data_IF_832623547438
#
_entry.id   IF_832623547438
#
_cell.length_a   1.000
_cell.length_b   1.000
_cell.length_c   1.000
_cell.angle_alpha   90.00
_cell.angle_beta   90.00
_cell.angle_gamma   90.00
#
_symmetry.space_group_name_H-M   'P 1'
#
loop_
_entity.id
_entity.type
_entity.pdbx_description
1 polymer ?
#
# COMPACT_ATOMS: atom_id res chain seq x y z
N UNK A 1 -89.93 5.85 39.59
CA UNK A 1 -88.53 6.47 39.90
C UNK A 1 -87.06 5.59 39.76
N UNK A 2 -87.07 4.65 40.10
CA UNK A 2 -85.77 4.04 40.10
C UNK A 2 -85.44 3.37 38.52
N UNK A 3 -86.38 3.55 37.59
CA UNK A 3 -85.86 3.18 36.14
C UNK A 3 -85.02 4.64 35.52
N UNK A 4 -85.41 5.54 35.68
CA UNK A 4 -84.79 6.79 35.16
C UNK A 4 -83.04 7.25 35.82
N UNK A 5 -83.10 6.82 37.00
CA UNK A 5 -81.47 6.67 37.65
C UNK A 5 -80.85 5.63 36.74
N UNK A 6 -80.92 4.02 36.05
CA UNK A 6 -79.90 3.82 35.60
C UNK A 6 -79.60 4.60 34.57
N UNK A 7 -80.39 5.10 33.67
CA UNK A 7 -80.48 5.58 32.14
C UNK A 7 -79.24 6.50 32.43
N UNK A 8 -79.38 7.41 33.38
CA UNK A 8 -77.78 8.75 33.60
C UNK A 8 -77.20 8.11 34.28
N UNK A 9 -76.74 7.22 35.10
CA UNK A 9 -75.59 6.38 35.24
C UNK A 9 -74.79 5.88 34.11
N UNK A 10 -75.66 5.15 32.77
CA UNK A 10 -74.93 4.41 31.57
C UNK A 10 -74.62 5.79 31.17
N UNK A 11 -75.46 6.83 30.88
CA UNK A 11 -74.57 8.26 30.07
C UNK A 11 -73.72 8.87 30.24
N UNK A 12 -73.26 8.72 31.49
CA UNK A 12 -72.69 8.88 32.29
C UNK A 12 -70.77 8.34 31.86
N UNK A 13 -71.21 6.83 31.82
CA UNK A 13 -69.90 5.83 31.22
C UNK A 13 -69.50 6.12 30.27
N UNK A 14 -69.87 6.75 29.06
CA UNK A 14 -69.85 6.67 27.57
C UNK A 14 -68.72 8.27 27.03
N UNK A 15 -68.41 9.08 28.30
CA UNK A 15 -67.60 9.88 28.01
C UNK A 15 -66.01 9.95 29.08
N UNK A 16 -65.51 8.61 28.49
CA UNK A 16 -64.16 7.87 28.97
C UNK A 16 -63.59 8.16 27.72
N UNK A 17 -63.11 10.21 27.54
CA UNK A 17 -61.98 10.56 26.23
C UNK A 17 -61.11 9.64 26.22
N UNK A 18 -60.54 8.89 25.83
CA UNK A 18 -59.51 8.20 25.75
C UNK A 18 -58.37 9.72 25.20
N UNK A 19 -57.61 9.66 25.99
CA UNK A 19 -56.39 10.88 26.11
C UNK A 19 -55.74 10.09 25.21
N UNK A 20 -54.95 10.17 23.59
CA UNK A 20 -54.35 9.58 23.34
C UNK A 20 -53.20 9.98 23.42
N UNK A 21 -51.73 9.06 24.03
CA UNK A 21 -50.56 9.71 24.32
C UNK A 21 -49.92 10.62 23.34
N UNK A 22 -50.30 11.66 23.48
CA UNK A 22 -49.82 12.70 22.68
C UNK A 22 -47.45 12.73 22.43
N UNK A 23 -47.31 11.45 21.80
CA UNK A 23 -46.13 11.92 21.08
C UNK A 23 -45.12 12.95 20.67
N UNK A 24 -44.95 13.64 21.89
CA UNK A 24 -43.81 14.69 21.76
C UNK A 24 -43.32 14.02 20.69
N UNK A 25 -42.83 14.98 19.31
CA UNK A 25 -41.66 14.08 18.40
C UNK A 25 -40.50 15.25 18.62
N UNK A 26 -39.50 14.87 19.24
CA UNK A 26 -38.12 15.83 19.50
C UNK A 26 -37.22 15.65 18.47
N UNK A 27 -36.98 16.69 17.27
CA UNK A 27 -35.78 16.53 16.54
C UNK A 27 -34.50 17.60 16.95
N UNK A 28 -33.94 16.32 16.86
CA UNK A 28 -32.20 16.77 16.63
C UNK A 28 -31.47 17.82 15.51
N UNK A 29 -31.35 18.99 15.82
CA UNK A 29 -30.86 20.11 14.41
C UNK A 29 -29.73 20.81 14.88
N UNK A 30 -28.83 20.66 13.88
CA UNK A 30 -27.94 21.27 14.04
C UNK A 30 -27.56 22.39 12.87
N UNK A 31 -27.19 23.73 12.93
CA UNK A 31 -26.66 24.90 12.18
C UNK A 31 -25.89 24.18 11.50
N UNK A 32 -26.04 24.81 10.17
CA UNK A 32 -25.32 24.88 9.22
C UNK A 32 -23.89 25.95 9.12
N UNK A 33 -22.78 25.85 9.03
CA UNK A 33 -21.70 26.53 9.42
C UNK A 33 -21.12 26.18 8.13
N UNK A 34 -19.71 26.78 8.04
CA UNK A 34 -18.42 26.41 7.56
C UNK A 34 -17.06 26.09 7.92
N UNK A 35 -16.61 25.04 6.79
CA UNK A 35 -15.17 24.37 7.56
C UNK A 35 -14.20 23.74 6.30
N UNK A 36 -13.32 23.48 7.11
CA UNK A 36 -12.02 22.90 5.62
C UNK A 36 -12.61 21.24 5.57
N UNK A 37 -13.02 20.84 4.96
CA UNK A 37 -13.52 19.37 4.59
C UNK A 37 -12.09 18.74 3.97
N UNK A 38 -12.05 18.07 4.34
CA UNK A 38 -10.65 17.16 3.72
C UNK A 38 -11.04 15.04 3.49
N UNK A 39 -11.17 14.91 1.63
CA UNK A 39 -11.15 13.68 1.94
C UNK A 39 -9.93 12.74 2.28
N UNK A 40 -9.46 12.18 2.34
CA UNK A 40 -8.33 11.68 2.88
C UNK A 40 -8.20 9.52 2.81
N UNK A 41 -7.33 9.17 2.46
CA UNK A 41 -7.13 8.29 2.02
C UNK A 41 -5.64 7.54 3.41
N UNK A 42 -6.05 6.68 4.56
CA UNK A 42 -4.91 6.19 5.01
C UNK A 42 -4.60 4.64 4.46
N UNK A 43 -3.05 5.09 4.80
CA UNK A 43 -2.12 3.46 4.80
C UNK A 43 -0.96 3.50 5.97
N UNK A 44 -0.43 2.55 5.68
CA UNK A 44 0.95 2.39 6.23
C UNK A 44 1.82 2.14 5.52
N UNK A 45 2.96 2.53 5.72
CA UNK A 45 3.64 1.83 4.90
C UNK A 45 5.46 2.00 5.48
N UNK A 46 6.53 1.60 4.54
CA UNK A 46 7.57 1.82 5.18
C UNK A 46 8.84 3.26 4.41
N UNK A 47 9.62 3.77 5.69
CA UNK A 47 10.61 4.47 4.94
C UNK A 47 11.43 3.65 4.45
N UNK A 48 12.06 4.26 3.32
CA UNK A 48 13.59 3.74 2.68
C UNK A 48 13.92 5.13 2.03
N UNK A 49 15.10 4.90 1.99
CA UNK A 49 16.16 5.86 0.88
C UNK A 49 15.93 5.95 -0.20
N UNK A 50 15.74 6.55 -1.43
CA UNK A 50 15.61 7.09 -2.48
C UNK A 50 16.55 6.13 -3.09
N UNK A 51 18.05 6.20 -3.28
CA UNK A 51 18.77 5.62 -3.93
C UNK A 51 19.84 4.44 -2.85
N UNK A 52 19.06 2.77 -2.85
CA UNK A 52 20.04 2.40 -2.44
C UNK A 52 20.42 0.58 -3.08
N UNK A 53 21.75 0.23 -2.78
CA UNK A 53 22.57 -0.86 -3.80
C UNK A 53 22.61 -1.72 -2.66
N UNK A 54 22.33 -3.33 -3.30
CA UNK A 54 22.48 -4.23 -2.56
C UNK A 54 23.49 -4.74 -3.20
N UNK A 55 25.10 -4.88 -2.06
CA UNK A 55 26.35 -5.56 -2.78
C UNK A 55 26.81 -6.42 -2.19
N UNK A 56 27.02 -7.44 -3.33
CA UNK A 56 26.82 -8.88 -3.15
C UNK A 56 28.67 -9.28 -3.64
N UNK A 57 28.59 -10.94 -3.21
CA UNK A 57 29.78 -11.54 -4.18
C UNK A 57 29.17 -12.43 -5.56
N UNK A 58 30.10 -12.07 -6.45
CA UNK A 58 29.97 -13.37 -7.56
C UNK A 58 30.82 -14.44 -7.62
N UNK A 59 31.88 -14.44 -6.42
CA UNK A 59 32.74 -15.42 -6.13
C UNK A 59 32.73 -16.17 -5.18
N UNK A 60 32.75 -17.50 -5.05
CA UNK A 60 32.35 -18.13 -3.50
C UNK A 60 33.92 -18.05 -2.68
N UNK A 61 33.72 -17.97 -1.32
CA UNK A 61 35.31 -17.79 -0.68
C UNK A 61 34.82 -17.52 0.70
N UNK A 62 35.94 -17.96 1.49
CA UNK A 62 35.97 -17.23 3.36
C UNK A 62 35.82 -15.25 3.01
N UNK A 63 35.12 -15.19 3.76
CA UNK A 63 35.28 -13.35 4.20
C UNK A 63 36.78 -13.55 5.04
N UNK A 64 37.80 -13.09 4.43
CA UNK A 64 39.38 -12.41 5.04
C UNK A 64 39.56 -11.10 5.89
N UNK A 65 38.86 -9.93 5.41
CA UNK A 65 38.81 -9.08 5.94
C UNK A 65 37.21 -8.62 5.92
N UNK A 66 37.12 -7.70 6.58
CA UNK A 66 35.82 -6.65 6.14
C UNK A 66 36.55 -4.90 6.65
N UNK A 67 36.63 -4.24 6.07
CA UNK A 67 37.20 -2.60 5.85
C UNK A 67 35.50 -1.96 6.21
N UNK A 68 35.02 -2.12 6.58
CA UNK A 68 33.78 -1.16 6.88
C UNK A 68 32.80 -1.72 7.72
N UNK A 69 31.85 -1.14 8.76
CA UNK A 69 31.16 -1.66 9.29
C UNK A 69 29.54 -0.78 9.06
N UNK A 70 28.72 -0.97 10.29
CA UNK A 70 27.83 -0.37 10.07
C UNK A 70 28.11 1.40 10.36
N UNK A 71 27.06 1.66 10.01
CA UNK A 71 26.55 3.46 9.86
C UNK A 71 28.79 4.34 9.11
N UNK A 72 29.26 3.04 8.42
CA UNK A 72 30.35 3.69 7.92
C UNK A 72 30.47 4.45 6.30
N UNK A 73 30.99 5.85 6.13
CA UNK A 73 30.54 6.10 5.41
C UNK A 73 31.80 5.62 3.82
N UNK A 74 31.08 5.54 3.30
CA UNK A 74 31.76 4.79 2.13
C UNK A 74 32.11 5.93 0.68
N UNK A 75 33.18 5.37 -0.03
CA UNK A 75 33.18 6.17 -1.73
C UNK A 75 33.51 5.09 -2.66
N UNK A 76 32.41 5.54 -3.74
CA UNK A 76 32.43 4.67 -5.01
C UNK A 76 34.16 4.12 -5.02
N UNK A 77 34.11 2.50 -5.60
CA UNK A 77 35.64 2.35 -5.71
C UNK A 77 36.30 1.67 -4.46
N UNK A 78 35.97 2.53 -3.37
CA UNK A 78 36.56 1.62 -1.99
C UNK A 78 36.32 0.45 -1.44
N UNK A 79 37.15 -0.21 -1.45
CA UNK A 79 37.24 -2.01 -0.49
C UNK A 79 36.40 -1.66 0.83
N UNK A 80 35.08 -2.93 0.44
CA UNK A 80 34.40 -2.97 1.63
C UNK A 80 34.82 -4.03 2.41
N UNK A 81 35.13 -5.17 1.49
CA UNK A 81 35.29 -6.29 1.93
C UNK A 81 36.48 -7.15 1.23
N UNK A 82 37.19 -7.97 1.75
CA UNK A 82 37.56 -9.13 0.95
C UNK A 82 38.02 -10.67 1.26
N UNK A 83 37.67 -11.19 0.46
CA UNK A 83 37.57 -12.95 0.32
C UNK A 83 39.00 -13.19 0.58
N UNK A 84 39.41 -14.41 0.92
CA UNK A 84 40.26 -15.59 0.85
C UNK A 84 41.02 -15.65 -0.57
N UNK A 85 42.21 -15.02 -1.21
CA UNK A 85 42.43 -15.05 -2.20
C UNK A 85 43.79 -16.22 -2.47
N UNK A 86 43.81 -17.44 -2.34
CA UNK A 86 45.13 -18.49 -1.61
C UNK A 86 44.56 -19.09 -3.09
N UNK A 87 43.49 -19.33 -3.37
CA UNK A 87 42.90 -20.64 -4.02
C UNK A 87 42.93 -20.01 -5.47
N UNK A 88 42.37 -18.34 -5.59
CA UNK A 88 42.22 -18.09 -6.70
C UNK A 88 43.30 -17.61 -7.23
N UNK A 89 44.30 -17.21 -6.34
CA UNK A 89 45.97 -16.59 -6.98
C UNK A 89 46.80 -17.98 -7.43
N UNK A 90 46.33 -19.48 -6.58
CA UNK A 90 46.80 -20.67 -7.19
C UNK A 90 46.24 -20.79 -8.99
N UNK A 91 45.26 -20.71 -8.65
CA UNK A 91 44.41 -21.00 -10.09
C UNK A 91 44.87 -19.78 -11.45
N UNK A 92 45.19 -18.79 -10.85
CA UNK A 92 45.88 -17.55 -11.98
C UNK A 92 47.33 -18.12 -11.95
N UNK A 93 48.07 -18.52 -11.04
CA UNK A 93 49.28 -18.72 -11.41
C UNK A 93 49.59 -20.37 -12.51
N UNK A 94 48.62 -21.06 -11.99
CA UNK A 94 48.67 -22.18 -13.07
C UNK A 94 48.20 -21.79 -14.58
N UNK A 95 47.21 -20.89 -14.18
CA UNK A 95 46.48 -20.96 -15.77
C UNK A 95 47.45 -19.83 -16.39
N UNK A 96 48.23 -19.30 -15.70
CA UNK A 96 49.64 -18.47 -16.25
C UNK A 96 50.74 -19.21 -16.71
N UNK A 97 51.41 -20.46 -15.88
CA UNK A 97 52.24 -21.47 -16.67
C UNK A 97 51.61 -22.11 -17.96
N UNK A 98 50.38 -22.74 -18.11
CA UNK A 98 49.69 -22.87 -18.94
C UNK A 98 49.62 -22.05 -20.53
N UNK A 99 49.22 -20.86 -19.96
CA UNK A 99 49.36 -19.76 -21.06
C UNK A 99 50.94 -19.72 -22.06
N UNK A 100 51.76 -19.88 -20.91
CA UNK A 100 53.22 -19.23 -21.28
C UNK A 100 53.39 -20.68 -22.06
N UNK A 101 53.52 -22.31 -21.73
CA UNK A 101 53.35 -23.00 -22.57
C UNK A 101 53.07 -23.28 -23.90
N UNK A 102 51.84 -22.54 -24.11
CA UNK A 102 51.08 -22.59 -25.46
C UNK A 102 51.36 -21.64 -26.06
N UNK A 103 52.06 -20.72 -25.26
CA UNK A 103 52.98 -19.42 -26.15
C UNK A 103 54.34 -20.12 -26.49
N UNK A 104 55.03 -20.74 -26.07
CA UNK A 104 56.13 -21.28 -26.58
C UNK A 104 55.88 -22.64 -27.58
N UNK A 105 55.23 -23.30 -27.69
CA UNK A 105 54.68 -24.13 -28.57
C UNK A 105 54.09 -22.94 -29.66
N UNK A 106 53.35 -22.21 -29.72
CA UNK A 106 53.01 -21.36 -30.72
C UNK A 106 54.33 -20.78 -31.17
N UNK A 107 55.08 -20.40 -30.61
CA UNK A 107 56.50 -19.85 -31.03
C UNK A 107 57.42 -20.80 -31.96
N UNK A 108 57.12 -22.14 -31.68
CA UNK A 108 58.04 -23.18 -32.23
C UNK A 108 57.30 -23.17 -33.62
N UNK A 109 55.85 -23.80 -33.12
CA UNK A 109 55.43 -23.98 -34.71
C UNK A 109 55.54 -22.91 -35.86
N UNK A 110 55.35 -21.72 -35.32
CA UNK A 110 55.70 -20.41 -36.23
C UNK A 110 56.55 -20.58 -37.06
N UNK A 111 57.78 -20.39 -36.53
CA UNK A 111 59.39 -20.76 -37.00
C UNK A 111 59.43 -21.91 -37.96
N UNK A 112 58.65 -23.36 -37.61
CA UNK A 112 58.93 -23.97 -37.97
C UNK A 112 58.20 -24.29 -39.58
N UNK A 113 56.77 -23.24 -39.07
CA UNK A 113 56.21 -23.12 -40.28
C UNK A 113 56.86 -22.38 -41.49
N UNK A 114 57.22 -21.27 -41.01
CA UNK A 114 58.49 -20.28 -41.97
C UNK A 114 59.21 -21.11 -42.46
N UNK A 115 59.98 -21.76 -41.80
CA UNK A 115 60.81 -22.58 -42.69
C UNK A 115 60.46 -23.63 -43.86
N UNK A 116 59.98 -24.13 -43.29
CA UNK A 116 58.74 -25.33 -44.29
C UNK A 116 58.02 -24.09 -45.76
N UNK A 117 57.76 -23.68 -45.49
CA UNK A 117 56.91 -22.77 -46.53
C UNK A 117 58.46 -22.13 -47.42
N UNK A 118 59.17 -21.62 -46.82
CA UNK A 118 60.43 -21.45 -47.83
C UNK A 118 61.40 -22.64 -48.56
N UNK A 119 60.95 -23.67 -47.88
CA UNK A 119 61.43 -25.12 -48.59
C UNK A 119 60.55 -25.24 -49.54
N UNK A 120 59.09 -25.19 -49.34
CA UNK A 120 58.23 -25.63 -50.62
C UNK A 120 57.87 -24.39 -51.71
N UNK A 121 58.50 -23.11 -51.35
CA UNK A 121 58.42 -21.85 -52.05
C UNK A 121 59.56 -22.30 -53.38
N UNK A 122 60.42 -23.36 -52.81
CA UNK A 122 61.79 -23.33 -53.95
C UNK A 122 61.44 -25.34 -54.07
N UNK A 123 60.31 -25.25 -53.99
CA UNK A 123 60.03 -26.94 -54.72
C UNK A 123 60.99 -28.17 -54.09
N UNK A 124 61.31 -28.01 -52.93
CA UNK A 124 62.24 -28.71 -52.73
C UNK A 124 61.30 -30.29 -51.31
N UNK A 125 59.80 -29.46 -51.16
CA UNK A 125 59.27 -30.68 -50.06
C UNK A 125 57.81 -30.59 -51.26
N UNK A 126 57.18 -31.63 -50.56
CA UNK A 126 55.56 -31.67 -50.98
C UNK A 126 54.59 -30.80 -50.15
N UNK A 127 53.47 -30.77 -51.23
CA UNK A 127 52.07 -30.31 -50.95
C UNK A 127 51.59 -30.85 -49.22
N UNK A 128 51.80 -32.00 -49.37
CA UNK A 128 51.56 -32.76 -47.45
C UNK A 128 52.24 -32.18 -46.30
N UNK A 129 53.73 -31.72 -46.79
CA UNK A 129 54.55 -30.58 -45.60
C UNK A 129 53.98 -29.95 -45.57
N UNK A 130 53.56 -28.85 -46.32
CA UNK A 130 53.10 -27.91 -46.25
C UNK A 130 51.78 -27.58 -45.07
N UNK A 131 50.86 -28.61 -45.69
CA UNK A 131 49.48 -28.71 -45.05
C UNK A 131 49.90 -29.05 -43.78
N UNK A 132 50.61 -29.84 -43.66
CA UNK A 132 50.65 -30.78 -42.15
C UNK A 132 51.25 -29.68 -41.17
N UNK A 133 52.25 -28.18 -41.94
CA UNK A 133 53.13 -27.23 -40.72
C UNK A 133 51.67 -26.05 -40.62
N UNK A 134 51.00 -25.84 -41.81
CA UNK A 134 49.75 -25.22 -41.34
C UNK A 134 49.24 -25.72 -40.56
N UNK A 135 48.77 -26.57 -40.69
CA UNK A 135 47.52 -27.37 -39.73
C UNK A 135 48.33 -26.98 -38.13
N UNK A 136 49.53 -27.54 -38.20
CA UNK A 136 50.13 -27.59 -36.67
C UNK A 136 50.26 -26.06 -36.21
N UNK A 137 50.68 -25.07 -37.16
CA UNK A 137 50.78 -23.78 -36.80
C UNK A 137 49.10 -23.03 -35.84
N UNK A 138 48.17 -23.32 -37.03
CA UNK A 138 46.77 -22.93 -37.20
C UNK A 138 46.50 -23.90 -35.35
N UNK A 139 46.74 -24.54 -35.44
CA UNK A 139 46.19 -25.69 -33.84
C UNK A 139 46.84 -25.09 -32.92
N UNK A 140 48.18 -24.98 -33.20
CA UNK A 140 49.32 -23.83 -31.62
C UNK A 140 48.63 -22.38 -31.73
N UNK A 141 48.14 -21.82 -32.74
CA UNK A 141 47.79 -20.50 -32.68
C UNK A 141 46.18 -20.49 -31.85
N UNK A 142 45.77 -21.45 -32.29
CA UNK A 142 44.03 -21.58 -31.37
C UNK A 142 44.19 -21.99 -29.63
N UNK A 143 45.35 -22.95 -29.99
CA UNK A 143 45.57 -23.33 -28.66
C UNK A 143 45.91 -22.20 -27.37
N UNK A 144 46.88 -21.58 -28.37
CA UNK A 144 47.26 -19.95 -27.04
C UNK A 144 45.94 -19.05 -27.20
N UNK A 145 45.42 -18.51 -28.14
CA UNK A 145 44.07 -18.03 -27.89
C UNK A 145 43.09 -18.43 -26.97
N UNK A 146 42.89 -19.88 -27.07
CA UNK A 146 42.09 -20.63 -26.12
C UNK A 146 42.64 -20.39 -23.97
N UNK A 147 44.17 -20.45 -24.03
CA UNK A 147 44.76 -20.21 -22.89
C UNK A 147 44.32 -18.74 -22.36
N UNK A 148 44.80 -17.67 -23.52
CA UNK A 148 44.43 -16.44 -23.54
C UNK A 148 43.67 -16.13 -22.47
N UNK A 149 42.43 -16.65 -23.35
CA UNK A 149 40.87 -16.63 -22.91
C UNK A 149 40.37 -17.16 -21.08
N UNK A 150 41.02 -18.03 -20.95
CA UNK A 150 41.04 -18.92 -19.81
C UNK A 150 41.90 -17.92 -18.83
N UNK A 151 43.09 -17.59 -19.00
CA UNK A 151 43.72 -16.56 -17.85
C UNK A 151 42.77 -15.66 -17.87
N UNK A 152 42.36 -15.13 -18.81
CA UNK A 152 41.29 -13.76 -18.58
C UNK A 152 40.17 -13.76 -17.47
N UNK A 153 39.84 -15.13 -18.05
CA UNK A 153 38.34 -15.49 -17.15
C UNK A 153 38.77 -15.68 -15.32
N UNK A 154 39.93 -16.00 -15.08
CA UNK A 154 40.97 -16.58 -13.74
C UNK A 154 40.86 -15.27 -13.25
N UNK A 155 41.91 -14.26 -14.01
CA UNK A 155 42.07 -13.34 -13.15
C UNK A 155 40.58 -12.78 -13.09
N UNK A 156 39.93 -12.11 -13.70
CA UNK A 156 38.24 -11.62 -13.56
C UNK A 156 38.12 -11.96 -12.24
N UNK A 157 37.96 -13.24 -12.11
CA UNK A 157 37.78 -14.39 -10.79
C UNK A 157 38.27 -13.70 -9.36
N UNK A 158 40.10 -13.48 -9.78
CA UNK A 158 40.45 -13.22 -8.51
C UNK A 158 39.70 -11.44 -8.18
N UNK A 159 39.69 -10.60 -9.45
CA UNK A 159 39.29 -9.60 -8.97
C UNK A 159 37.96 -8.97 -8.31
N UNK A 160 36.91 -10.18 -8.27
CA UNK A 160 35.88 -10.36 -7.74
C UNK A 160 36.41 -10.47 -6.30
N UNK A 161 36.98 -11.16 -5.88
CA UNK A 161 37.19 -11.57 -4.74
C UNK A 161 37.53 -10.38 -3.86
N UNK A 162 37.88 -8.92 -4.33
CA UNK A 162 37.86 -7.99 -3.46
C UNK A 162 36.66 -6.89 -3.93
N UNK A 163 35.71 -7.14 -3.06
CA UNK A 163 34.51 -6.25 -2.82
C UNK A 163 34.45 -4.55 -3.04
N UNK A 164 33.95 -4.13 -3.64
CA UNK A 164 33.71 -2.18 -3.95
C UNK A 164 32.48 -2.32 -3.61
N UNK A 165 32.85 -0.63 -2.89
CA UNK A 165 31.65 -0.15 -2.90
C UNK A 165 30.93 0.74 -4.81
N UNK A 166 29.62 0.10 -5.04
CA UNK A 166 29.48 0.82 -6.29
C UNK A 166 28.88 2.27 -6.29
N UNK A 167 28.99 2.69 -4.93
CA UNK A 167 28.23 4.14 -5.02
C UNK A 167 29.26 4.93 -3.63
N UNK A 168 28.82 6.21 -3.68
CA UNK A 168 29.33 7.18 -2.16
C UNK A 168 28.21 6.51 -1.54
N UNK A 169 27.73 6.71 -0.36
CA UNK A 169 26.77 6.66 0.54
C UNK A 169 26.99 6.02 1.60
N UNK A 170 26.44 5.32 2.48
CA UNK A 170 26.22 5.22 4.28
C UNK A 170 26.18 3.81 4.26
N UNK A 171 26.72 2.62 4.71
CA UNK A 171 26.14 1.27 5.03
C UNK A 171 25.00 1.05 5.95
N UNK A 172 24.18 0.85 5.29
CA UNK A 172 23.13 0.67 6.61
C UNK A 172 23.03 -0.90 6.80
N UNK A 173 23.41 -1.53 6.35
CA UNK A 173 23.25 -3.09 6.52
C UNK A 173 24.61 -4.29 6.54
N UNK A 174 25.09 -4.43 7.11
CA UNK A 174 26.01 -5.82 7.00
C UNK A 174 25.31 -7.27 7.16
N UNK A 175 25.58 -8.00 6.19
CA UNK A 175 25.25 -9.46 6.02
C UNK A 175 26.25 -10.64 6.64
N UNK A 176 27.16 -10.24 6.72
CA UNK A 176 28.47 -11.60 6.63
C UNK A 176 29.17 -10.34 7.97
N UNK A 177 30.20 -11.63 8.10
CA UNK A 177 31.36 -11.54 9.53
C UNK A 177 32.47 -12.21 8.87
N UNK A 178 33.89 -11.92 9.82
CA UNK A 178 34.95 -12.27 8.87
C UNK A 178 34.93 -13.26 9.59
N UNK A 179 35.71 -14.43 8.58
CA UNK A 179 36.00 -16.04 8.84
C UNK A 179 34.29 -16.75 8.61
N UNK A 180 33.77 -15.97 7.81
CA UNK A 180 31.96 -16.61 7.15
C UNK A 180 32.16 -17.02 6.12
N UNK A 181 31.90 -18.19 5.76
CA UNK A 181 31.96 -18.60 4.64
C UNK A 181 31.04 -17.83 3.93
N UNK A 182 30.71 -17.46 1.88
CA UNK A 182 29.93 -17.35 1.38
C UNK A 182 29.74 -17.95 0.06
N UNK A 183 29.08 -18.66 -0.48
CA UNK A 183 28.43 -19.15 -1.66
C UNK A 183 27.95 -18.35 -2.70
N UNK A 184 28.38 -17.80 -3.90
CA UNK A 184 27.45 -17.38 -5.03
C UNK A 184 26.93 -18.25 -6.16
N UNK A 185 26.56 -19.99 -5.99
CA UNK A 185 26.16 -20.78 -6.69
C UNK A 185 25.10 -20.66 -7.39
N UNK A 186 23.89 -20.18 -6.78
CA UNK A 186 22.21 -19.99 -7.25
C UNK A 186 21.89 -18.62 -7.22
N UNK A 187 22.04 -17.99 -5.77
CA UNK A 187 21.82 -16.72 -5.64
C UNK A 187 23.21 -15.61 -5.25
N UNK A 188 22.96 -14.77 -5.55
CA UNK A 188 24.16 -13.67 -5.37
C UNK A 188 23.56 -13.52 -3.85
N UNK A 189 24.41 -14.14 -2.49
CA UNK A 189 23.85 -12.91 -1.20
C UNK A 189 24.39 -11.91 -1.54
N UNK A 190 23.57 -11.13 -0.67
CA UNK A 190 23.85 -9.72 -0.11
C UNK A 190 24.49 -9.32 1.08
N UNK A 191 26.12 -8.74 0.70
CA UNK A 191 26.68 -8.68 1.73
C UNK A 191 27.00 -7.43 2.65
N UNK A 192 26.41 -6.57 1.80
CA UNK A 192 26.01 -5.20 2.61
C UNK A 192 24.82 -4.23 1.25
N UNK A 193 24.10 -3.56 2.26
CA UNK A 193 23.38 -2.84 1.69
C UNK A 193 23.65 -0.66 1.60
N UNK A 194 24.08 -0.36 1.07
CA UNK A 194 24.82 0.65 0.98
C UNK A 194 23.36 1.94 0.32
N UNK A 195 23.29 3.24 1.07
CA UNK A 195 22.09 3.91 0.65
C UNK A 195 23.40 5.23 0.12
N UNK A 196 22.60 5.66 -0.78
CA UNK A 196 23.75 6.99 -1.15
C UNK A 196 23.49 8.89 -0.34
N UNK A 197 22.44 8.30 -0.07
CA UNK A 197 21.82 9.91 0.90
C UNK A 197 20.55 9.40 1.56
N UNK A 198 20.63 10.13 2.56
CA UNK A 198 19.64 10.16 3.62
C UNK A 198 18.89 11.29 3.93
N UNK A 199 19.37 12.21 3.51
CA UNK A 199 18.71 13.54 3.43
C UNK A 199 17.52 13.41 2.40
N UNK A 200 17.48 12.45 1.58
CA UNK A 200 16.34 12.39 0.63
C UNK A 200 15.44 10.80 0.82
N UNK A 201 14.53 10.84 1.47
CA UNK A 201 13.61 9.22 1.59
C UNK A 201 12.63 9.71 1.14
N UNK A 202 12.18 8.23 1.29
CA UNK A 202 10.65 7.97 0.15
C UNK A 202 9.98 6.95 1.24
N UNK A 203 8.48 7.14 1.53
CA UNK A 203 7.30 6.30 2.46
C UNK A 203 7.14 5.42 0.93
N UNK A 204 7.34 4.04 1.05
CA UNK A 204 6.47 3.11 0.30
C UNK A 204 5.09 2.78 0.99
N UNK A 205 4.11 3.08 0.66
CA UNK A 205 3.26 2.84 1.49
C UNK A 205 1.87 2.37 0.68
N UNK A 206 1.22 1.30 1.34
CA UNK A 206 0.44 -0.16 1.14
C UNK A 206 -0.86 0.18 1.23
N UNK A 207 -1.27 0.77 0.17
CA UNK A 207 -3.01 1.34 -0.07
C UNK A 207 -3.68 0.29 -0.33
N UNK A 208 -5.17 0.15 0.08
CA UNK A 208 -5.59 -0.52 -0.21
C UNK A 208 -6.26 -0.71 -1.40
N UNK A 209 -6.57 -1.66 -2.47
CA UNK A 209 -7.29 -2.51 -3.37
C UNK A 209 -8.95 -0.76 -3.36
N UNK A 210 -9.64 -0.69 -2.20
CA UNK A 210 -11.05 -0.08 -2.35
C UNK A 210 -10.45 1.57 -2.62
N UNK A 211 -9.46 1.91 -1.95
CA UNK A 211 -8.96 3.43 -1.92
C UNK A 211 -7.99 3.92 -3.03
N UNK A 212 -7.39 3.31 -3.91
CA UNK A 212 -6.37 3.20 -4.75
C UNK A 212 -6.75 4.24 -5.83
N UNK A 213 -7.95 4.03 -6.48
CA UNK A 213 -8.77 4.58 -7.36
C UNK A 213 -8.83 6.08 -7.30
N UNK A 214 -8.96 6.83 -5.97
CA UNK A 214 -8.96 8.02 -5.17
C UNK A 214 -7.62 8.79 -5.52
N UNK A 215 -6.53 7.42 -5.30
CA UNK A 215 -4.96 7.75 -5.09
C UNK A 215 -4.26 8.56 -6.88
N UNK A 216 -4.05 9.84 -7.11
CA UNK A 216 -3.20 10.18 -7.71
C UNK A 216 -1.91 10.69 -7.41
N UNK A 217 -1.00 10.82 -9.01
CA UNK A 217 0.18 11.86 -8.30
C UNK A 217 0.01 13.14 -8.37
N UNK A 218 0.66 13.65 -7.63
CA UNK A 218 1.24 14.87 -7.24
C UNK A 218 0.33 15.53 -5.90
N UNK A 219 -0.51 14.66 -5.27
CA UNK A 219 -1.41 14.72 -3.96
C UNK A 219 -0.17 14.86 -2.98
N UNK A 220 -1.14 15.59 -2.05
CA UNK A 220 -0.52 16.04 -0.98
C UNK A 220 -0.28 14.82 0.27
N UNK A 221 0.48 14.70 0.88
CA UNK A 221 0.67 13.52 2.06
C UNK A 221 1.06 14.26 3.24
N UNK A 222 0.48 13.48 3.99
CA UNK A 222 0.78 13.49 5.81
C UNK A 222 1.08 12.65 6.12
N UNK A 223 2.38 12.41 6.66
CA UNK A 223 2.63 11.02 7.97
C UNK A 223 3.21 11.15 8.72
N UNK A 224 3.27 10.39 10.04
CA UNK A 224 3.70 10.12 10.97
C UNK A 224 4.71 8.83 11.05
N UNK A 225 5.40 8.96 11.97
CA UNK A 225 6.37 7.91 11.92
C UNK A 225 6.33 7.27 13.36
N UNK A 226 6.21 5.97 13.53
CA UNK A 226 5.93 5.96 15.28
C UNK A 226 7.02 6.10 16.18
N UNK A 227 8.44 6.05 15.72
CA UNK A 227 8.82 6.99 16.65
C UNK A 227 8.97 8.34 17.04
N UNK A 228 8.74 9.16 16.04
CA UNK A 228 7.93 10.48 16.19
C UNK A 228 6.21 10.90 16.10
N UNK A 229 5.71 10.08 17.20
CA UNK A 229 3.93 10.09 16.93
C UNK A 229 3.78 11.57 16.79
N UNK A 230 4.25 12.74 17.62
CA UNK A 230 3.69 13.95 17.68
C UNK A 230 3.93 14.79 16.44
N UNK A 231 5.49 14.27 15.97
CA UNK A 231 5.77 14.95 14.74
C UNK A 231 4.88 14.76 12.91
N UNK A 232 4.16 16.00 12.47
CA UNK A 232 3.83 15.33 10.68
C UNK A 232 5.02 15.68 10.23
N UNK A 233 5.47 14.99 9.06
CA UNK A 233 6.00 14.51 8.13
C UNK A 233 5.22 15.48 6.76
N UNK A 234 5.36 16.54 5.74
CA UNK A 234 5.21 16.38 4.50
C UNK A 234 5.85 15.73 3.63
N UNK A 235 4.93 15.31 2.96
CA UNK A 235 5.56 14.30 1.44
C UNK A 235 4.29 14.87 0.30
N UNK A 236 4.59 14.03 -0.75
CA UNK A 236 3.93 13.97 -1.97
C UNK A 236 3.93 13.00 -2.77
N UNK A 237 2.74 12.19 -3.36
CA UNK A 237 2.46 11.37 -4.31
C UNK A 237 3.64 11.36 -5.12
N UNK A 238 4.33 10.70 -5.39
CA UNK A 238 5.51 10.36 -6.87
C UNK A 238 4.70 9.68 -7.61
N UNK A 239 4.34 8.81 -6.85
CA UNK A 239 4.09 7.29 -8.34
C UNK A 239 3.08 6.63 -7.46
N UNK A 240 2.25 5.67 -8.30
CA UNK A 240 1.39 4.71 -8.02
C UNK A 240 1.90 3.53 -8.76
N UNK A 241 2.53 2.58 -7.94
CA UNK A 241 2.65 0.88 -8.73
C UNK A 241 1.32 0.48 -9.29
N UNK A 242 1.44 0.33 -10.90
CA UNK A 242 0.58 -0.51 -11.22
C UNK A 242 0.50 -2.26 -10.79
N UNK A 243 1.77 -2.58 -9.88
CA UNK A 243 1.28 -4.42 -9.72
C UNK A 243 0.67 -4.14 -8.51
N UNK A 244 0.11 -5.09 -8.27
CA UNK A 244 -0.80 -5.20 -7.05
C UNK A 244 0.29 -6.25 -6.04
N UNK A 245 0.26 -6.12 -4.39
CA UNK A 245 1.10 -7.09 -3.67
C UNK A 245 0.09 -7.88 -3.29
N UNK A 246 0.11 -8.87 -2.95
CA UNK A 246 -1.08 -9.35 -2.20
C UNK A 246 -0.36 -9.97 -1.04
N UNK A 247 -0.74 -9.86 -0.03
CA UNK A 247 -0.49 -10.57 1.25
C UNK A 247 -1.40 -10.66 2.16
N UNK A 248 -1.54 -11.68 2.91
CA UNK A 248 -2.62 -12.54 3.76
C UNK A 248 -3.83 -12.40 3.09
N UNK A 249 -4.34 -12.94 1.96
CA UNK A 249 -5.42 -12.27 0.68
C UNK A 249 -6.15 -10.44 0.83
N UNK A 250 -4.80 -9.96 1.78
CA UNK A 250 -5.41 -9.09 1.22
C UNK A 250 -4.55 -8.02 0.16
N UNK A 251 -5.50 -7.70 -1.03
CA UNK A 251 -4.66 -6.86 -2.07
C UNK A 251 -4.27 -4.92 -1.35
N UNK A 252 -2.96 -4.70 -1.98
CA UNK A 252 -2.44 -3.33 -1.81
C UNK A 252 -1.93 -3.08 -2.87
N UNK A 253 -1.62 -1.28 -3.23
CA UNK A 253 -0.98 -0.93 -4.35
C UNK A 253 0.20 -0.32 -3.43
N UNK A 254 1.20 -0.53 -3.95
CA UNK A 254 2.17 0.64 -3.35
C UNK A 254 2.38 1.92 -4.05
N UNK A 255 2.18 3.06 -2.91
CA UNK A 255 2.23 4.34 -3.64
C UNK A 255 3.60 5.09 -2.88
N UNK A 256 4.77 5.62 -3.64
CA UNK A 256 5.57 6.16 -3.47
C UNK A 256 5.09 7.71 -3.24
N UNK A 257 5.70 8.03 -1.74
CA UNK A 257 5.85 9.47 -1.30
C UNK A 257 7.86 10.13 -1.10
N UNK A 258 7.54 11.30 -1.24
CA UNK A 258 8.73 11.87 -0.81
C UNK A 258 8.78 12.06 0.69
N UNK A 259 10.12 12.05 0.86
CA UNK A 259 9.85 12.18 2.42
C UNK A 259 11.62 12.83 2.60
N UNK A 260 11.54 14.21 2.42
CA UNK A 260 12.17 15.08 3.23
C UNK A 260 12.81 14.64 3.95
N UNK A 261 14.25 14.84 4.48
CA UNK A 261 14.69 14.37 5.57
C UNK A 261 16.50 15.35 6.24
N UNK A 262 15.97 16.33 5.76
CA UNK A 262 17.02 17.57 6.35
C UNK A 262 17.62 16.67 7.84
N UNK A 263 17.12 17.04 8.48
CA UNK A 263 17.40 16.84 9.80
C UNK A 263 17.75 15.09 10.17
N UNK A 264 17.96 14.52 9.16
CA UNK A 264 18.24 12.87 9.26
C UNK A 264 17.47 12.31 10.73
N UNK A 265 15.88 12.12 10.81
CA UNK A 265 15.16 11.96 11.86
C UNK A 265 14.68 10.76 11.24
N UNK A 266 14.29 10.73 10.00
CA UNK A 266 13.77 9.27 9.36
C UNK A 266 14.83 8.75 9.43
N UNK A 267 14.80 7.21 9.72
CA UNK A 267 16.04 6.12 9.35
C UNK A 267 14.77 5.63 8.82
N UNK A 268 16.15 4.49 7.98
CA UNK A 268 15.61 3.94 6.96
C UNK A 268 14.63 2.28 7.68
N UNK A 269 13.93 1.80 7.48
CA UNK A 269 12.85 0.34 8.22
C UNK A 269 12.14 1.17 9.48
N UNK A 270 11.89 3.01 8.97
CA UNK A 270 10.94 3.40 10.18
C UNK A 270 9.34 2.95 9.55
N UNK A 271 8.58 2.65 10.59
CA UNK A 271 7.11 2.43 10.29
C UNK A 271 6.48 3.90 9.92
N UNK A 272 5.53 4.15 8.74
CA UNK A 272 5.20 5.72 8.37
C UNK A 272 3.45 5.05 8.51
N UNK A 273 2.39 5.88 9.26
CA UNK A 273 0.96 5.95 9.09
C UNK A 273 1.22 7.27 8.32
N UNK A 274 0.48 6.97 6.83
CA UNK A 274 0.51 7.88 5.72
C UNK A 274 -0.96 8.12 5.83
N UNK A 275 -1.84 9.96 5.65
CA UNK A 275 -2.83 9.93 5.02
C UNK A 275 -2.76 10.65 3.57
N UNK A 276 -3.18 10.54 2.75
CA UNK A 276 -3.28 10.96 1.29
C UNK A 276 -4.76 11.64 1.35
N UNK A 277 -3.93 13.10 1.04
CA UNK A 277 -5.49 13.95 0.75
C UNK A 277 -5.50 13.61 -0.76
N UNK A 278 -6.83 13.30 -0.63
CA UNK A 278 -7.17 13.59 -2.34
C UNK A 278 -8.37 13.94 -2.60
N UNK A 279 -8.64 14.95 -1.67
CA UNK A 279 -9.79 16.23 -2.07
C UNK A 279 -10.15 17.31 -0.82
N UNK A 280 -9.76 18.65 -1.24
CA UNK A 280 -9.91 19.88 -0.12
C UNK A 280 -10.73 20.52 -0.52
N UNK A 281 -11.60 20.60 0.47
CA UNK A 281 -12.88 22.08 0.09
C UNK A 281 -12.72 23.24 1.41
N UNK A 282 -12.11 24.25 1.12
CA UNK A 282 -11.46 24.87 1.88
C UNK A 282 -12.42 25.77 2.34
N UNK A 283 -13.17 26.65 3.44
CA UNK A 283 -14.19 27.29 4.00
C UNK A 283 -15.68 27.01 3.05
N UNK A 284 -15.82 25.88 3.04
CA UNK A 284 -17.18 25.04 2.27
C UNK A 284 -18.25 24.94 3.60
N UNK A 285 -19.76 25.43 2.70
CA UNK A 285 -20.81 24.86 3.65
C UNK A 285 -20.75 23.47 3.86
N UNK A 286 -20.99 23.33 5.26
CA UNK A 286 -21.08 21.76 5.41
C UNK A 286 -22.43 21.30 6.59
N UNK A 287 -22.75 19.95 6.43
CA UNK A 287 -23.74 19.31 6.97
C UNK A 287 -23.14 18.00 7.56
N UNK A 288 -23.52 17.50 8.65
CA UNK A 288 -23.38 16.01 9.32
C UNK A 288 -24.03 15.30 8.12
N UNK A 289 -22.62 13.99 7.84
CA UNK A 289 -23.68 13.61 6.61
C UNK A 289 -24.62 12.45 7.38
N UNK A 290 -25.10 12.53 8.77
CA UNK A 290 -26.46 12.18 9.03
C UNK A 290 -27.83 12.69 8.98
N UNK A 291 -27.78 14.04 8.48
CA UNK A 291 -28.77 15.21 8.37
C UNK A 291 -28.89 14.68 6.55
N UNK A 292 -27.92 13.66 5.81
CA UNK A 292 -28.02 13.60 4.37
C UNK A 292 -28.82 11.86 4.39
N UNK A 293 -28.97 11.40 5.75
CA UNK A 293 -29.50 10.00 5.58
C UNK A 293 -30.44 9.88 6.29
N UNK A 294 -30.97 11.12 6.75
CA UNK A 294 -32.40 10.63 8.13
C UNK A 294 -33.72 11.35 7.32
N UNK A 295 -34.23 10.32 7.47
CA UNK A 295 -35.75 10.30 6.58
C UNK A 295 -36.97 10.52 7.87
N UNK A 296 -37.72 11.76 8.13
CA UNK A 296 -38.69 11.39 8.56
C UNK A 296 -39.78 9.90 8.82
N UNK A 297 -39.84 9.63 10.09
CA UNK A 297 -40.59 8.36 10.26
C UNK A 297 -42.29 9.26 9.97
N UNK A 298 -43.13 9.13 8.66
CA UNK A 298 -44.33 9.56 9.02
C UNK A 298 -45.37 8.56 9.19
N UNK A 299 -45.75 8.70 10.12
CA UNK A 299 -46.88 7.61 11.00
C UNK A 299 -48.26 7.42 9.85
N UNK A 300 -48.21 8.27 9.19
CA UNK A 300 -49.18 7.83 7.56
C UNK A 300 -48.87 7.92 5.85
N UNK A 301 -48.56 6.41 5.76
CA UNK A 301 -48.69 5.91 4.47
C UNK A 301 -49.87 5.76 4.06
N UNK A 302 -50.64 6.58 3.02
CA UNK A 302 -51.98 6.10 2.27
C UNK A 302 -51.11 4.79 1.57
N UNK A 303 -51.86 3.60 1.95
CA UNK A 303 -51.76 2.60 0.99
C UNK A 303 -52.18 2.30 -0.38
N UNK A 304 -51.82 3.26 -1.19
CA UNK A 304 -52.27 3.17 -2.54
C UNK A 304 -51.94 1.64 -3.15
N UNK A 305 -53.00 0.91 -2.87
CA UNK A 305 -53.15 -0.32 -3.87
C UNK A 305 -52.82 -0.07 -5.44
N UNK A 306 -51.37 -0.36 -5.40
CA UNK A 306 -51.46 0.04 -6.69
C UNK A 306 -51.79 -1.32 -8.06
N UNK A 307 -53.41 -1.67 -8.43
CA UNK A 307 -53.47 -2.83 -9.15
C UNK A 307 -52.31 -2.88 -10.17
N UNK A 308 -51.57 -3.65 -10.45
CA UNK A 308 -50.72 -3.57 -11.88
C UNK A 308 -51.11 -4.52 -12.45
N UNK A 309 -51.27 -3.80 -13.77
CA UNK A 309 -51.51 -4.30 -15.12
C UNK A 309 -51.40 -3.10 -15.88
N UNK A 310 -50.31 -2.80 -16.32
CA UNK A 310 -50.05 -1.29 -17.41
C UNK A 310 -48.72 -1.56 -17.70
N UNK A 311 -47.95 -2.25 -18.13
CA UNK A 311 -46.59 -1.90 -18.59
C UNK A 311 -46.04 -1.09 -19.73
N UNK A 312 -46.86 0.26 -19.34
CA UNK A 312 -46.34 1.27 -20.16
C UNK A 312 -44.58 1.55 -20.21
N UNK A 313 -43.87 0.99 -21.59
CA UNK A 313 -42.94 1.44 -22.04
C UNK A 313 -42.80 3.01 -21.59
N UNK A 314 -42.48 3.56 -20.77
CA UNK A 314 -42.23 5.53 -21.00
C UNK A 314 -40.89 5.72 -21.40
N UNK A 315 -40.79 6.02 -22.98
CA UNK A 315 -39.59 6.19 -23.59
C UNK A 315 -39.47 7.45 -23.09
N UNK A 316 -38.47 8.01 -22.32
CA UNK A 316 -38.24 8.96 -21.62
C UNK A 316 -37.47 9.97 -22.81
N UNK A 317 -37.59 11.18 -23.38
CA UNK A 317 -36.84 11.39 -24.05
C UNK A 317 -35.53 11.85 -23.68
N UNK A 318 -34.40 11.99 -24.81
CA UNK A 318 -33.11 12.17 -23.78
C UNK A 318 -32.53 13.94 -23.24
N UNK A 319 -33.43 14.91 -23.25
CA UNK A 319 -33.56 15.84 -23.02
C UNK A 319 -33.72 16.12 -21.17
N UNK A 320 -34.77 14.52 -20.96
CA UNK A 320 -35.34 14.27 -19.40
C UNK A 320 -34.08 13.53 -19.02
N UNK A 321 -33.15 12.67 -19.34
CA UNK A 321 -32.27 12.10 -19.12
C UNK A 321 -31.17 12.83 -18.52
N UNK A 322 -30.33 13.79 -19.55
CA UNK A 322 -29.97 14.80 -18.69
C UNK A 322 -29.73 15.53 -17.93
N UNK A 323 -31.09 16.25 -17.46
CA UNK A 323 -31.79 17.28 -16.49
C UNK A 323 -31.74 15.57 -15.53
N UNK A 324 -32.11 14.38 -15.10
CA UNK A 324 -32.04 13.69 -14.52
C UNK A 324 -30.26 12.74 -14.13
N UNK A 325 -29.56 13.24 -14.96
CA UNK A 325 -28.09 13.08 -14.88
C UNK A 325 -27.41 13.85 -13.85
N UNK A 326 -28.01 15.09 -13.97
CA UNK A 326 -27.74 16.66 -13.21
C UNK A 326 -28.24 16.39 -12.14
N UNK A 327 -29.43 15.56 -11.61
CA UNK A 327 -29.39 15.38 -9.94
C UNK A 327 -29.59 13.74 -9.70
N UNK A 328 -28.26 13.18 -10.38
CA UNK A 328 -28.05 11.87 -9.94
C UNK A 328 -27.21 11.99 -8.72
N UNK A 329 -26.86 12.92 -7.66
CA UNK A 329 -25.93 13.77 -6.94
C UNK A 329 -26.67 14.08 -5.75
N UNK A 330 -27.95 14.42 -6.61
CA UNK A 330 -29.07 15.58 -5.24
C UNK A 330 -29.09 14.51 -4.40
N UNK A 331 -29.18 14.90 -2.88
CA UNK A 331 -29.72 14.04 -2.02
C UNK A 331 -30.66 15.28 -1.10
N UNK A 332 -31.30 14.63 -0.61
CA UNK A 332 -32.62 15.29 0.63
C UNK A 332 -32.09 15.82 2.07
N UNK A 333 -32.23 17.19 2.12
CA UNK A 333 -32.06 17.41 3.40
C UNK A 333 -33.09 17.93 4.09
N UNK A 334 -33.35 17.91 5.23
CA UNK A 334 -34.97 18.61 6.15
C UNK A 334 -34.25 19.48 6.97
N UNK A 335 -34.98 21.14 6.56
CA UNK A 335 -34.57 22.38 7.13
C UNK A 335 -35.75 22.45 8.16
N UNK A 336 -35.11 22.85 9.01
CA UNK A 336 -36.48 23.36 10.38
C UNK A 336 -36.71 24.63 9.71
N UNK A 337 -38.02 25.11 9.80
CA UNK A 337 -38.03 26.90 9.67
C UNK A 337 -39.22 26.77 10.44
N UNK A 338 -39.25 27.90 11.40
CA UNK A 338 -40.60 28.31 11.98
C UNK A 338 -41.62 27.07 12.83
N UNK A 339 -40.80 25.90 12.97
CA UNK A 339 -41.37 24.59 14.14
C UNK A 339 -41.89 23.75 12.77
N UNK A 340 -41.93 23.71 11.55
CA UNK A 340 -42.19 23.05 10.45
C UNK A 340 -40.63 22.57 10.11
N UNK A 341 -41.04 20.79 9.32
CA UNK A 341 -40.01 20.30 8.49
C UNK A 341 -40.06 20.25 6.96
N UNK A 342 -39.41 20.80 6.27
CA UNK A 342 -39.26 20.99 5.22
C UNK A 342 -38.18 20.36 4.03
N UNK A 343 -38.26 18.83 3.08
CA UNK A 343 -37.32 18.85 2.33
C UNK A 343 -36.61 19.65 1.27
N UNK A 344 -35.38 19.82 1.63
CA UNK A 344 -34.61 20.85 0.27
C UNK A 344 -33.70 20.02 -0.18
N UNK A 345 -33.78 20.14 -1.66
CA UNK A 345 -32.55 19.36 -2.26
C UNK A 345 -31.17 20.22 -2.51
N UNK A 346 -30.55 18.84 -2.14
CA UNK A 346 -29.09 19.66 -1.98
C UNK A 346 -28.15 18.99 -2.78
N UNK A 347 -26.91 19.68 -3.62
CA UNK A 347 -25.94 19.15 -4.13
C UNK A 347 -24.64 19.09 -3.21
N UNK A 348 -24.11 17.42 -3.37
CA UNK A 348 -23.16 17.59 -2.12
C UNK A 348 -21.75 17.60 -2.98
N UNK A 349 -20.70 18.09 -2.54
CA UNK A 349 -19.30 18.11 -2.95
C UNK A 349 -18.65 16.83 -1.94
N UNK A 350 -17.28 17.11 -1.63
CA UNK A 350 -16.50 16.39 -0.77
C UNK A 350 -17.41 16.12 0.83
N UNK A 351 -16.62 14.61 1.01
CA UNK A 351 -16.98 14.33 2.10
C UNK A 351 -15.47 13.57 2.96
N UNK A 352 -16.04 14.04 4.24
CA UNK A 352 -14.81 13.15 5.15
C UNK A 352 -15.31 12.35 5.90
N UNK A 353 -16.93 11.78 5.96
CA UNK A 353 -17.41 10.86 6.52
C UNK A 353 -18.37 11.17 7.63
N UNK A 354 -17.73 12.26 8.64
CA UNK A 354 -18.68 12.74 9.30
C UNK A 354 -19.35 13.89 8.69
N UNK A 355 -18.63 15.02 7.79
CA UNK A 355 -19.14 16.06 7.00
C UNK A 355 -19.03 16.11 5.76
N UNK A 356 -20.50 16.69 5.21
CA UNK A 356 -20.31 16.84 3.44
C UNK A 356 -20.39 18.41 3.72
N UNK A 357 -19.88 18.31 2.41
CA UNK A 357 -20.13 19.85 1.67
C UNK A 357 -21.22 20.01 0.79
N UNK A 358 -21.65 21.25 0.57
CA UNK A 358 -22.96 21.46 0.07
C UNK A 358 -22.66 22.55 -0.91
N UNK A 359 -22.51 21.97 -2.09
CA UNK A 359 -22.45 23.17 -3.28
C UNK A 359 -23.49 23.82 -3.21
N UNK A 360 -24.80 23.54 -3.35
CA UNK A 360 -25.75 24.17 -3.41
C UNK A 360 -27.09 23.98 -2.86
N UNK A 361 -27.86 24.72 -2.40
CA UNK A 361 -29.43 24.54 -1.77
C UNK A 361 -29.63 24.58 -0.38
N UNK A 362 -28.35 25.28 0.34
CA UNK A 362 -28.34 25.55 1.52
C UNK A 362 -27.72 26.53 1.95
N UNK A 363 -28.09 27.74 2.68
CA UNK A 363 -27.41 29.35 3.38
C UNK A 363 -26.51 28.41 4.61
N UNK A 364 -25.54 29.44 5.02
CA UNK A 364 -24.60 29.32 6.37
C UNK A 364 -26.18 29.82 7.32
N UNK A 365 -26.35 28.92 8.32
CA UNK A 365 -26.98 29.53 9.45
C UNK A 365 -28.41 29.22 9.54
N UNK A 366 -28.91 28.02 8.12
CA UNK A 366 -29.92 27.44 8.23
C UNK A 366 -29.81 26.36 9.10
N UNK A 367 -31.33 25.38 9.57
CA UNK A 367 -30.86 24.79 10.80
C UNK A 367 -31.50 23.10 10.03
N UNK A 368 -30.75 22.00 9.84
CA UNK A 368 -30.96 20.85 9.48
C UNK A 368 -31.05 19.94 10.61
N UNK A 369 -32.14 19.00 10.18
CA UNK A 369 -32.00 17.59 11.09
C UNK A 369 -31.56 16.60 10.87
N UNK A 370 -30.87 16.06 12.30
CA UNK A 370 -29.70 15.09 12.34
C UNK A 370 -30.60 13.48 12.54
N UNK A 371 -31.48 13.94 13.51
CA UNK A 371 -32.14 12.91 14.35
C UNK A 371 -33.84 12.80 14.69
N UNK A 372 -34.44 12.21 14.42
CA UNK A 372 -35.64 11.80 15.40
C UNK A 372 -36.23 10.97 16.69
N UNK A 373 -36.47 12.09 17.85
CA UNK A 373 -36.40 10.90 18.74
C UNK A 373 -37.79 11.66 19.84
N UNK A 374 -38.91 10.29 19.58
CA UNK A 374 -39.49 10.34 20.40
C UNK A 374 -40.07 9.72 21.54
N UNK A 375 -39.75 10.78 22.37
CA UNK A 375 -40.68 10.53 23.82
C UNK A 375 -41.49 10.33 24.14
N UNK A 376 -41.85 9.11 24.79
CA UNK A 376 -43.11 8.54 24.94
C UNK A 376 -43.32 8.91 26.84
N UNK A 377 -44.16 10.16 26.80
CA UNK A 377 -44.06 10.66 28.24
C UNK A 377 -45.43 10.53 29.06
N UNK A 378 -45.92 8.65 29.02
CA UNK A 378 -46.21 8.23 29.87
C UNK A 378 -46.28 6.88 29.53
N UNK A 379 -45.40 6.22 30.46
CA UNK A 379 -45.91 4.49 31.10
C UNK A 379 -46.90 4.28 31.91
N UNK A 380 -47.96 3.57 31.34
CA UNK A 380 -49.16 3.78 32.58
C UNK A 380 -48.34 2.84 33.79
N UNK A 381 -48.36 2.87 35.25
CA UNK A 381 -47.98 1.84 36.05
C UNK A 381 -48.78 0.71 35.67
N UNK A 382 -48.25 -0.14 35.49
CA UNK A 382 -48.81 -1.26 35.46
C UNK A 382 -48.86 -1.83 37.06
N UNK A 383 -50.48 -2.38 37.34
CA UNK A 383 -50.47 -2.78 39.16
C UNK A 383 -49.84 -4.12 39.18
N UNK A 384 -48.95 -4.21 40.44
CA UNK A 384 -48.41 -4.90 41.08
C UNK A 384 -49.06 -6.35 40.96
N UNK A 385 -48.43 -7.09 40.49
CA UNK A 385 -48.90 -8.82 39.96
C UNK A 385 -48.04 -9.42 40.42
N UNK A 386 -47.26 -10.22 41.17
CA UNK A 386 -46.87 -11.65 41.62
C UNK A 386 -45.70 -11.97 40.58
N UNK A 387 -44.07 -11.96 41.30
CA UNK A 387 -42.86 -12.30 40.92
C UNK A 387 -43.16 -14.10 40.53
N UNK A 388 -42.86 -14.58 39.47
CA UNK A 388 -42.16 -15.64 39.02
C UNK A 388 -41.13 -15.45 38.37
N UNK A 389 -40.40 -15.76 39.23
CA UNK A 389 -38.36 -15.31 38.50
C UNK A 389 -38.30 -16.83 37.87
N UNK A 390 -38.80 -16.70 36.48
CA UNK A 390 -37.90 -17.88 35.63
C UNK A 390 -36.68 -17.08 34.21
N UNK A 391 -35.49 -16.77 34.62
CA UNK A 391 -35.04 -16.31 33.59
C UNK A 391 -34.85 -17.28 32.47
N UNK A 392 -35.27 -17.13 30.93
CA UNK A 392 -35.09 -18.26 30.10
C UNK A 392 -33.68 -18.39 29.84
N UNK A 393 -32.85 -17.94 29.99
CA UNK A 393 -31.13 -18.26 29.77
C UNK A 393 -30.33 -18.70 30.63
N UNK A 394 -31.15 -19.57 31.47
CA UNK A 394 -30.10 -20.55 32.82
C UNK A 394 -30.50 -22.19 32.50
N UNK A 395 -29.09 -23.03 32.01
CA UNK A 395 -29.52 -24.03 31.87
C UNK A 395 -29.74 -24.94 32.93
N UNK A 396 -30.91 -25.80 32.84
CA UNK A 396 -31.33 -26.40 34.08
C UNK A 396 -30.35 -27.30 34.87
N UNK A 397 -29.99 -27.26 35.72
CA UNK A 397 -29.23 -29.01 36.76
C UNK A 397 -29.93 -29.94 36.77
N UNK A 398 -29.05 -31.05 36.13
CA UNK A 398 -29.33 -32.56 36.53
C UNK A 398 -29.71 -32.98 37.79
N UNK A 399 -30.78 -33.28 38.46
CA UNK A 399 -30.97 -33.28 39.74
C UNK A 399 -30.36 -34.86 40.10
N UNK A 400 -29.75 -34.93 41.05
CA UNK A 400 -28.96 -35.72 41.43
C UNK A 400 -29.72 -36.98 42.39
N UNK A 401 -30.08 -38.09 41.87
CA UNK A 401 -30.62 -39.11 42.52
C UNK A 401 -29.88 -39.48 43.16
N UNK A 402 -30.47 -39.35 44.64
CA UNK A 402 -29.35 -40.52 45.94
C UNK A 402 -30.25 -41.53 45.87
N UNK A 403 -30.11 -42.92 45.69
CA UNK A 403 -30.55 -44.03 45.98
C UNK A 403 -29.75 -44.89 46.85
N UNK A 404 -29.33 -45.13 48.35
CA UNK A 404 -28.96 -46.12 49.12
C UNK A 404 -27.46 -46.58 48.70
#
# INVERSE_FOLDING_TARGET
MKRISYILLAAAALVSCSKQPSVEESFETQVVGRATITNSVTATGNVEPVNKVDVGTQVSGIIKRLYVDYNSEVKAGQVIAELDKTTLQAELSSSQANLESCKAELTYQEANYKRIKELFNRKVISDADIEQAEYSYSKAKAAYAKAQSDMVRVKQNLSYATIYSPIDGIVLYRAVEEGQTVASSFNTPTLFTIAKDLTQMRVIANVDEADIGNVKEGLDVEFSVDAFPDEVFQGKVTQVRLQATTTSNVVTYEVVITAPNKDLKLKPGMTANVTIITARASDAIYVPSKALTFRPETSERPHRKFNGKDSLQVVMPDSIKEKMAKFRDAKKVFVKEGGMIHPVIVTTGVSDGTKTEILSGLAEGDTVVTAQTASVTSLPKSPSGNQNNSNPFMPKRPGGNRRR
#
